data_IF_696632879469
#
_entry.id   IF_696632879469
#
_cell.length_a   1.000
_cell.length_b   1.000
_cell.length_c   1.000
_cell.angle_alpha   90.00
_cell.angle_beta   90.00
_cell.angle_gamma   90.00
#
_symmetry.space_group_name_H-M   'P 1'
#
loop_
_entity.id
_entity.type
_entity.pdbx_description
1 polymer ?
2 polymer ?
3 polymer ?
4 polymer ?
5 polymer ?
6 non-polymer ?
7 water ?
#
loop_
_entity_poly.entity_id
_entity_poly.type
_entity_poly.pdbx_seq_one_letter_code
_entity_poly.pdbx_strand_id
1 'polydeoxyribonucleotide' '(DT)(DA)(DA)(DA)(DT)(DT)' ?
2 'polydeoxyribonucleotide' '(DA)(DA)(DT)(DT)(DT)' ?
3 'polydeoxyribonucleotide' '(DA)(DA)(DA)(DG)(DC)(DG)(DC)(DA)(DA)(DG)(DA)(DT)' ?
4 'polydeoxyribonucleotide' '(DA)(DA)(DT)(DC)(DT)(DT)(DG)(DC)(DG)(DC)(DT)(DT)(DT)' ?
#
# COMPACT_ATOMS: atom_id res chain seq x y z
N UNK E 1 19.15 15.07 3.09
CA UNK E 1 18.35 16.31 3.26
C UNK E 1 18.03 16.57 4.72
N UNK E 2 17.56 17.77 5.02
CA UNK E 2 17.21 18.15 6.38
C UNK E 2 15.77 17.74 6.72
N UNK E 3 15.44 17.79 8.01
CA UNK E 3 14.12 17.40 8.49
C UNK E 3 13.00 18.35 8.09
N UNK E 4 13.33 19.61 7.86
CA UNK E 4 12.30 20.56 7.47
C UNK E 4 11.78 20.16 6.09
N UNK E 5 12.68 19.75 5.20
CA UNK E 5 12.25 19.33 3.89
C UNK E 5 11.37 18.08 4.07
N UNK E 6 11.77 17.22 4.99
CA UNK E 6 11.01 15.99 5.26
C UNK E 6 9.65 16.38 5.81
N UNK E 7 9.62 17.46 6.58
CA UNK E 7 8.39 17.93 7.19
C UNK E 7 7.43 18.37 6.10
N UNK E 8 7.94 19.09 5.11
CA UNK E 8 7.09 19.57 4.05
C UNK E 8 6.53 18.38 3.30
N UNK E 9 7.30 17.30 3.22
CA UNK E 9 6.79 16.13 2.52
C UNK E 9 5.57 15.62 3.29
N UNK E 10 5.69 15.57 4.61
CA UNK E 10 4.62 15.09 5.45
C UNK E 10 3.37 15.97 5.37
N UNK E 11 3.52 17.29 5.50
CA UNK E 11 2.35 18.16 5.42
C UNK E 11 1.70 17.95 4.07
N UNK E 12 2.52 17.70 3.06
CA UNK E 12 2.00 17.47 1.72
C UNK E 12 1.44 16.05 1.59
N UNK E 13 1.65 15.22 2.62
CA UNK E 13 1.18 13.82 2.56
C UNK E 13 1.60 13.21 1.22
N UNK E 14 2.84 13.51 0.83
CA UNK E 14 3.41 13.05 -0.42
C UNK E 14 3.79 11.57 -0.43
N UNK E 15 3.11 10.77 -1.26
CA UNK E 15 3.36 9.33 -1.37
C UNK E 15 4.77 9.02 -1.87
N UNK E 16 5.29 9.92 -2.69
CA UNK E 16 6.64 9.76 -3.24
C UNK E 16 7.64 9.68 -2.10
N UNK E 17 7.23 10.14 -0.93
CA UNK E 17 8.13 10.14 0.22
C UNK E 17 8.08 8.86 1.01
N UNK E 18 7.00 8.09 0.86
CA UNK E 18 6.88 6.84 1.59
C UNK E 18 8.08 5.96 1.27
N UNK E 19 8.60 5.29 2.30
CA UNK E 19 9.74 4.42 2.12
C UNK E 19 11.03 5.18 2.40
N UNK E 20 11.08 6.43 1.97
CA UNK E 20 12.27 7.23 2.17
C UNK E 20 12.56 7.46 3.63
N UNK E 21 11.50 7.58 4.43
CA UNK E 21 11.65 7.78 5.88
C UNK E 21 10.32 7.58 6.58
N UNK E 22 10.32 7.71 7.90
CA UNK E 22 9.10 7.54 8.67
C UNK E 22 9.16 8.59 9.78
N UNK E 23 8.02 9.18 10.13
CA UNK E 23 8.03 10.19 11.19
C UNK E 23 7.31 9.66 12.43
N UNK E 24 7.71 10.18 13.59
CA UNK E 24 7.14 9.75 14.86
C UNK E 24 6.64 10.93 15.66
N UNK E 25 5.57 10.70 16.42
CA UNK E 25 4.96 11.72 17.26
C UNK E 25 5.13 11.32 18.74
N UNK E 26 5.96 12.06 19.46
CA UNK E 26 6.24 11.75 20.84
C UNK E 26 5.02 11.73 21.77
N UNK E 27 4.00 12.52 21.43
CA UNK E 27 2.82 12.58 22.26
C UNK E 27 1.93 11.35 22.11
N UNK E 28 2.13 10.59 21.03
CA UNK E 28 1.32 9.42 20.78
C UNK E 28 2.15 8.14 20.75
N UNK E 29 3.47 8.28 20.57
CA UNK E 29 4.34 7.12 20.52
C UNK E 29 4.03 6.24 19.32
N UNK E 30 3.50 6.85 18.28
CA UNK E 30 3.15 6.15 17.05
C UNK E 30 4.00 6.76 15.94
N UNK E 31 4.34 5.97 14.92
CA UNK E 31 5.10 6.49 13.77
C UNK E 31 4.32 6.10 12.53
N UNK E 32 4.36 6.97 11.52
CA UNK E 32 3.64 6.73 10.28
C UNK E 32 4.47 7.03 9.05
N UNK E 33 3.86 6.74 7.89
CA UNK E 33 4.46 7.01 6.60
C UNK E 33 4.02 8.42 6.25
N UNK E 34 4.87 9.17 5.52
CA UNK E 34 4.58 10.56 5.12
C UNK E 34 3.20 10.85 4.49
N UNK E 35 2.58 9.86 3.87
CA UNK E 35 1.28 10.05 3.24
C UNK E 35 0.11 9.61 4.10
N UNK E 36 0.36 9.37 5.38
CA UNK E 36 -0.71 8.94 6.27
C UNK E 36 -1.82 9.98 6.36
N UNK E 37 -3.05 9.52 6.16
CA UNK E 37 -4.23 10.36 6.18
C UNK E 37 -4.62 10.97 7.54
N UNK E 38 -3.92 10.59 8.61
CA UNK E 38 -4.23 11.09 9.95
C UNK E 38 -3.95 12.58 10.13
N UNK E 39 -4.78 13.29 10.89
CA UNK E 39 -4.53 14.71 11.11
C UNK E 39 -3.07 14.80 11.55
N UNK E 40 -2.42 15.88 11.19
CA UNK E 40 -1.03 16.07 11.53
C UNK E 40 -0.84 16.53 12.96
N UNK E 41 0.38 16.35 13.46
CA UNK E 41 0.74 16.73 14.80
C UNK E 41 1.50 18.05 14.71
N UNK E 42 1.84 18.62 15.86
CA UNK E 42 2.58 19.87 15.89
C UNK E 42 4.05 19.56 15.59
N UNK E 43 4.66 20.32 14.69
CA UNK E 43 6.06 20.11 14.30
C UNK E 43 6.93 19.73 15.49
N UNK E 44 6.85 20.53 16.54
CA UNK E 44 7.62 20.34 17.76
C UNK E 44 7.47 18.97 18.41
N UNK E 45 6.48 18.20 17.97
CA UNK E 45 6.24 16.86 18.55
C UNK E 45 6.74 15.75 17.64
N UNK E 46 7.14 16.11 16.43
CA UNK E 46 7.57 15.15 15.44
C UNK E 46 9.07 14.95 15.35
N UNK E 47 9.47 13.74 14.95
CA UNK E 47 10.88 13.39 14.79
C UNK E 47 10.92 12.42 13.61
N UNK E 48 12.09 12.25 13.02
CA UNK E 48 12.16 11.35 11.88
C UNK E 48 13.18 10.22 12.05
N UNK E 49 12.87 9.10 11.42
CA UNK E 49 13.72 7.92 11.44
C UNK E 49 13.78 7.40 10.01
N UNK E 50 14.98 6.95 9.63
CA UNK E 50 15.21 6.46 8.28
C UNK E 50 14.34 5.27 7.90
N UNK E 51 13.79 4.57 8.90
CA UNK E 51 12.94 3.42 8.61
C UNK E 51 12.25 2.92 9.87
N UNK E 52 11.25 2.05 9.67
CA UNK E 52 10.47 1.50 10.78
C UNK E 52 11.40 0.97 11.84
N UNK E 53 12.17 -0.08 11.49
CA UNK E 53 13.12 -0.71 12.41
C UNK E 53 13.61 0.27 13.46
N UNK E 54 14.28 1.33 13.02
CA UNK E 54 14.80 2.34 13.93
C UNK E 54 13.71 2.92 14.82
N UNK E 55 12.52 3.11 14.25
CA UNK E 55 11.40 3.66 14.99
C UNK E 55 11.08 2.71 16.15
N UNK E 56 10.83 1.44 15.83
CA UNK E 56 10.54 0.45 16.87
C UNK E 56 11.62 0.57 17.91
N UNK E 57 12.86 0.42 17.48
CA UNK E 57 14.00 0.50 18.37
C UNK E 57 13.83 1.66 19.35
N UNK E 58 13.25 2.76 18.88
CA UNK E 58 13.08 3.93 19.73
C UNK E 58 11.78 3.98 20.53
N UNK E 59 11.04 2.88 20.57
CA UNK E 59 9.82 2.84 21.36
C UNK E 59 8.53 3.35 20.75
N UNK E 60 8.45 3.38 19.43
CA UNK E 60 7.26 3.85 18.73
C UNK E 60 6.62 2.66 18.03
N UNK E 61 5.31 2.50 18.18
CA UNK E 61 4.62 1.41 17.52
C UNK E 61 4.00 1.95 16.24
N UNK E 62 3.86 1.10 15.22
CA UNK E 62 3.27 1.50 13.94
C UNK E 62 1.83 1.98 13.97
N UNK E 63 1.53 2.90 13.05
CA UNK E 63 0.19 3.44 12.92
C UNK E 63 -0.72 2.33 12.40
N UNK E 64 -1.97 2.35 12.83
CA UNK E 64 -2.93 1.34 12.41
C UNK E 64 -3.63 1.73 11.11
N UNK E 65 -3.20 2.82 10.49
CA UNK E 65 -3.88 3.27 9.28
C UNK E 65 -3.03 3.22 8.03
N UNK E 66 -1.72 3.42 8.20
CA UNK E 66 -0.81 3.43 7.09
C UNK E 66 0.18 2.26 7.08
N UNK E 67 0.13 1.43 8.12
CA UNK E 67 1.01 0.26 8.21
C UNK E 67 2.42 0.62 7.75
N UNK E 68 3.13 1.46 8.53
CA UNK E 68 4.49 1.85 8.15
C UNK E 68 5.54 0.80 8.50
N UNK E 69 5.12 -0.32 9.06
CA UNK E 69 6.07 -1.37 9.41
C UNK E 69 6.23 -2.38 8.28
N UNK E 70 5.28 -2.36 7.35
CA UNK E 70 5.31 -3.27 6.21
C UNK E 70 5.91 -2.49 5.03
N UNK E 71 6.62 -3.19 4.15
CA UNK E 71 7.22 -2.54 3.01
C UNK E 71 6.23 -2.02 1.98
N UNK E 72 6.72 -1.30 0.97
CA UNK E 72 5.86 -0.76 -0.07
C UNK E 72 5.01 -1.82 -0.76
N UNK E 73 3.68 -1.67 -0.71
CA UNK E 73 2.70 -2.59 -1.30
C UNK E 73 2.94 -2.85 -2.78
N UNK E 74 3.50 -1.86 -3.45
CA UNK E 74 3.78 -1.96 -4.88
C UNK E 74 3.91 -3.38 -5.38
N UNK E 75 5.05 -4.00 -5.09
CA UNK E 75 5.32 -5.35 -5.53
C UNK E 75 4.27 -6.35 -5.08
N UNK E 76 3.94 -6.33 -3.79
CA UNK E 76 2.96 -7.24 -3.25
C UNK E 76 1.71 -7.25 -4.12
N UNK E 77 1.15 -6.08 -4.36
CA UNK E 77 -0.05 -5.96 -5.18
C UNK E 77 0.19 -6.52 -6.59
N UNK E 78 1.34 -6.19 -7.17
CA UNK E 78 1.68 -6.68 -8.51
C UNK E 78 1.68 -8.20 -8.54
N UNK E 79 2.22 -8.81 -7.48
CA UNK E 79 2.25 -10.26 -7.40
C UNK E 79 0.81 -10.80 -7.40
N UNK E 80 -0.09 -10.07 -6.77
CA UNK E 80 -1.50 -10.48 -6.71
C UNK E 80 -2.14 -10.59 -8.10
N UNK E 81 -2.02 -9.55 -8.90
CA UNK E 81 -2.61 -9.57 -10.24
C UNK E 81 -2.09 -10.74 -11.07
N UNK E 82 -0.78 -10.81 -11.24
CA UNK E 82 -0.14 -11.90 -12.00
C UNK E 82 -0.80 -13.24 -11.71
N UNK E 83 -0.93 -13.57 -10.43
CA UNK E 83 -1.54 -14.83 -10.01
C UNK E 83 -3.00 -14.92 -10.51
N UNK E 84 -3.71 -13.80 -10.42
CA UNK E 84 -5.09 -13.76 -10.87
C UNK E 84 -5.15 -14.00 -12.38
N UNK E 85 -4.18 -13.45 -13.10
CA UNK E 85 -4.16 -13.63 -14.55
C UNK E 85 -4.06 -15.12 -14.86
N UNK E 86 -3.18 -15.81 -14.15
CA UNK E 86 -3.01 -17.22 -14.38
C UNK E 86 -4.25 -18.05 -14.04
N UNK E 87 -4.93 -17.69 -12.95
CA UNK E 87 -6.13 -18.43 -12.54
C UNK E 87 -7.26 -18.23 -13.54
N UNK E 88 -7.21 -17.13 -14.30
CA UNK E 88 -8.25 -16.85 -15.27
C UNK E 88 -8.05 -17.51 -16.62
N UNK E 89 -6.89 -18.12 -16.82
CA UNK E 89 -6.57 -18.74 -18.11
C UNK E 89 -7.16 -20.14 -18.22
N UNK E 90 -8.48 -20.22 -18.20
CA UNK E 90 -9.19 -21.47 -18.28
C UNK E 90 -10.59 -21.21 -18.83
N UNK E 91 -11.14 -22.17 -19.57
CA UNK E 91 -12.47 -22.00 -20.15
C UNK E 91 -13.55 -21.78 -19.09
N UNK E 92 -13.56 -22.64 -18.06
CA UNK E 92 -14.58 -22.50 -17.01
C UNK E 92 -14.43 -21.15 -16.35
N UNK E 93 -15.52 -20.36 -16.34
CA UNK E 93 -15.57 -19.02 -15.77
C UNK E 93 -15.26 -18.96 -14.28
N UNK E 94 -14.48 -17.95 -13.90
CA UNK E 94 -14.12 -17.74 -12.51
C UNK E 94 -14.76 -16.40 -12.12
N UNK E 95 -15.58 -16.42 -11.08
CA UNK E 95 -16.27 -15.19 -10.61
C UNK E 95 -15.31 -14.34 -9.80
N UNK E 96 -15.52 -13.02 -9.82
CA UNK E 96 -14.67 -12.09 -9.10
C UNK E 96 -14.52 -12.50 -7.65
N UNK E 97 -15.60 -13.06 -7.08
CA UNK E 97 -15.60 -13.49 -5.68
C UNK E 97 -14.66 -14.68 -5.47
N UNK E 98 -14.75 -15.70 -6.32
CA UNK E 98 -13.88 -16.86 -6.20
C UNK E 98 -12.45 -16.40 -6.42
N UNK E 99 -12.27 -15.49 -7.38
CA UNK E 99 -10.94 -14.98 -7.66
C UNK E 99 -10.42 -14.21 -6.46
N UNK E 100 -11.24 -13.27 -5.96
CA UNK E 100 -10.83 -12.46 -4.82
C UNK E 100 -10.41 -13.36 -3.66
N UNK E 101 -11.21 -14.39 -3.41
CA UNK E 101 -10.89 -15.32 -2.33
C UNK E 101 -9.46 -15.82 -2.55
N UNK E 102 -9.20 -16.32 -3.75
CA UNK E 102 -7.91 -16.89 -4.12
C UNK E 102 -6.67 -15.99 -3.98
N UNK E 103 -6.74 -14.75 -4.47
CA UNK E 103 -5.63 -13.81 -4.34
C UNK E 103 -5.66 -13.13 -2.98
N UNK E 104 -6.70 -13.42 -2.21
CA UNK E 104 -6.86 -12.82 -0.88
C UNK E 104 -6.96 -11.30 -0.94
N UNK E 105 -8.01 -10.80 -1.58
CA UNK E 105 -8.26 -9.36 -1.69
C UNK E 105 -9.77 -9.13 -1.71
N UNK E 106 -10.22 -8.01 -1.14
CA UNK E 106 -11.65 -7.70 -1.17
C UNK E 106 -11.99 -7.59 -2.65
N UNK E 107 -13.12 -8.18 -3.07
CA UNK E 107 -13.46 -8.07 -4.50
C UNK E 107 -13.38 -6.65 -5.04
N UNK E 108 -13.60 -5.66 -4.19
CA UNK E 108 -13.53 -4.28 -4.65
C UNK E 108 -12.10 -3.91 -5.06
N UNK E 109 -11.13 -4.21 -4.20
CA UNK E 109 -9.73 -3.90 -4.48
C UNK E 109 -9.17 -4.67 -5.64
N UNK E 110 -9.48 -5.95 -5.70
CA UNK E 110 -9.01 -6.80 -6.78
C UNK E 110 -9.47 -6.23 -8.12
N UNK E 111 -10.77 -5.99 -8.24
CA UNK E 111 -11.31 -5.47 -9.48
C UNK E 111 -10.67 -4.13 -9.87
N UNK E 112 -10.53 -3.23 -8.89
CA UNK E 112 -9.92 -1.93 -9.17
C UNK E 112 -8.44 -2.02 -9.58
N UNK E 113 -7.69 -2.87 -8.88
CA UNK E 113 -6.27 -3.04 -9.18
C UNK E 113 -6.08 -3.73 -10.52
N UNK E 114 -6.85 -4.77 -10.77
CA UNK E 114 -6.74 -5.54 -12.01
C UNK E 114 -6.92 -4.64 -13.23
N UNK E 115 -8.00 -3.88 -13.26
CA UNK E 115 -8.25 -2.99 -14.39
C UNK E 115 -7.18 -1.92 -14.46
N UNK E 116 -6.53 -1.65 -13.33
CA UNK E 116 -5.46 -0.66 -13.24
C UNK E 116 -4.12 -1.20 -13.75
N UNK E 117 -3.86 -2.48 -13.50
CA UNK E 117 -2.63 -3.11 -13.91
C UNK E 117 -2.70 -3.70 -15.33
N UNK E 118 -3.78 -4.43 -15.61
CA UNK E 118 -3.91 -5.07 -16.91
C UNK E 118 -4.50 -4.14 -17.95
N UNK E 119 -5.52 -3.39 -17.55
CA UNK E 119 -6.16 -2.48 -18.48
C UNK E 119 -7.58 -2.93 -18.79
N UNK E 120 -7.94 -4.10 -18.28
CA UNK E 120 -9.29 -4.62 -18.51
C UNK E 120 -9.74 -5.28 -17.23
N UNK E 121 -11.01 -5.68 -17.17
CA UNK E 121 -11.53 -6.33 -15.98
C UNK E 121 -11.16 -7.82 -16.00
N UNK E 122 -11.15 -8.45 -14.83
CA UNK E 122 -10.82 -9.88 -14.78
C UNK E 122 -11.68 -10.64 -15.78
N UNK E 123 -12.96 -10.28 -15.86
CA UNK E 123 -13.87 -10.95 -16.79
C UNK E 123 -13.32 -10.89 -18.20
N UNK E 124 -13.02 -9.68 -18.67
CA UNK E 124 -12.49 -9.49 -20.02
C UNK E 124 -11.23 -10.32 -20.25
N UNK E 125 -10.34 -10.29 -19.28
CA UNK E 125 -9.09 -11.03 -19.37
C UNK E 125 -9.36 -12.51 -19.63
N UNK E 126 -10.33 -13.08 -18.92
CA UNK E 126 -10.62 -14.49 -19.11
C UNK E 126 -11.21 -14.71 -20.51
N UNK E 127 -12.03 -13.76 -20.96
CA UNK E 127 -12.66 -13.84 -22.27
C UNK E 127 -11.60 -13.70 -23.37
N UNK E 128 -10.64 -12.81 -23.16
CA UNK E 128 -9.58 -12.58 -24.12
C UNK E 128 -8.75 -13.84 -24.26
N UNK E 129 -8.42 -14.45 -23.14
CA UNK E 129 -7.65 -15.68 -23.16
C UNK E 129 -8.39 -16.73 -24.00
N UNK E 130 -9.68 -16.91 -23.73
CA UNK E 130 -10.49 -17.86 -24.47
C UNK E 130 -10.41 -17.50 -25.96
N UNK E 131 -10.66 -16.24 -26.25
CA UNK E 131 -10.63 -15.72 -27.61
C UNK E 131 -9.43 -16.26 -28.38
N UNK E 132 -8.24 -15.84 -27.97
CA UNK E 132 -7.01 -16.29 -28.62
C UNK E 132 -6.60 -17.65 -28.07
X LIG F 1 -0.28 6.35 9.96
#
# INVERSE_FOLDING_TARGET
>E
MKDDQRWQSVLARDPNADGEFVFAVRTTGIFCRPSCRARHALRENVSFYANASEALAAGFRPCKRCQPDKANPRQHRLDKITHACRLLEQETPVTLEALADQVAMSPFHLHRLFKATTGMTPKAWQQAWRARR
>F hetero
1 ZN ZN
#
